data_IF_769001212658
#
_entry.id   IF_769001212658
#
_cell.length_a   1.000
_cell.length_b   1.000
_cell.length_c   1.000
_cell.angle_alpha   90.00
_cell.angle_beta   90.00
_cell.angle_gamma   90.00
#
_symmetry.space_group_name_H-M   'P 1'
#
loop_
_entity.id
_entity.type
_entity.pdbx_description
1 polymer ?
#
# COMPACT_ATOMS: atom_id res chain seq x y z
N UNK A 1 -5.82 -0.67 -13.50
CA UNK A 1 -5.68 -1.57 -12.60
C UNK A 1 -7.16 -2.64 -12.50
N UNK A 2 -6.96 -3.70 -12.21
CA UNK A 2 -8.33 -4.51 -11.83
C UNK A 2 -8.58 -4.74 -10.90
N UNK A 3 -9.74 -4.80 -10.94
CA UNK A 3 -10.81 -5.16 -9.60
C UNK A 3 -9.91 -6.23 -8.37
N UNK A 4 -9.46 -5.47 -7.29
CA UNK A 4 -8.69 -6.83 -6.18
C UNK A 4 -9.63 -7.78 -5.78
N UNK A 5 -11.27 -7.77 -6.18
CA UNK A 5 -11.96 -8.59 -5.81
C UNK A 5 -12.44 -9.40 -6.88
N UNK A 6 -12.34 -9.83 -7.93
CA UNK A 6 -12.98 -10.08 -9.04
C UNK A 6 -12.02 -10.07 -10.33
N UNK A 7 -11.49 -9.66 -10.29
CA UNK A 7 -10.23 -9.62 -11.50
C UNK A 7 -10.38 -8.80 -12.62
N UNK A 8 -11.96 -7.98 -12.84
CA UNK A 8 -12.53 -7.35 -14.24
C UNK A 8 -11.49 -6.04 -14.10
N UNK A 9 -11.34 -6.00 -15.38
CA UNK A 9 -11.08 -4.39 -16.02
C UNK A 9 -11.92 -3.16 -15.51
N UNK A 10 -12.79 -3.66 -15.26
CA UNK A 10 -14.35 -2.45 -15.56
C UNK A 10 -14.13 -1.91 -14.28
N UNK A 11 -13.37 -0.69 -13.81
CA UNK A 11 -13.20 -0.06 -12.79
C UNK A 11 -13.71 1.45 -12.76
N UNK A 12 -14.12 1.95 -11.72
CA UNK A 12 -13.91 3.41 -12.00
C UNK A 12 -13.62 4.35 -10.85
N UNK A 13 -12.97 5.17 -10.95
CA UNK A 13 -12.78 5.81 -9.86
C UNK A 13 -13.45 7.45 -9.35
N UNK A 14 -13.94 7.31 -8.03
CA UNK A 14 -15.15 7.66 -7.31
C UNK A 14 -15.02 9.00 -6.55
N UNK A 15 -13.33 8.86 -6.58
CA UNK A 15 -12.79 10.05 -5.60
C UNK A 15 -11.35 10.08 -5.70
N UNK A 16 -10.88 11.19 -5.76
CA UNK A 16 -9.33 11.49 -5.66
C UNK A 16 -8.78 12.46 -4.37
N UNK A 17 -8.09 12.30 -3.58
CA UNK A 17 -7.93 13.29 -2.53
C UNK A 17 -6.55 13.13 -2.31
N UNK A 18 -5.77 14.53 -2.51
CA UNK A 18 -4.65 14.59 -2.63
C UNK A 18 -3.90 14.91 -0.61
N UNK A 19 -3.03 14.22 -0.40
CA UNK A 19 -2.63 14.31 0.82
C UNK A 19 -0.99 15.56 1.22
N UNK A 20 -1.22 16.18 1.18
CA UNK A 20 -0.04 17.52 0.66
C UNK A 20 0.83 16.76 -0.54
N UNK A 21 1.99 17.13 -0.58
CA UNK A 21 2.56 17.02 -2.71
C UNK A 21 2.95 15.63 -2.92
N UNK A 22 2.82 14.84 -1.68
CA UNK A 22 3.42 13.35 -2.08
C UNK A 22 2.62 12.23 -2.13
N UNK A 23 0.91 12.09 -1.74
CA UNK A 23 0.23 11.42 -1.45
C UNK A 23 -0.66 11.70 -2.47
N UNK A 24 -1.41 10.26 -2.96
CA UNK A 24 -3.04 10.62 -3.85
C UNK A 24 -3.39 9.56 -2.77
N UNK A 25 -4.81 9.30 -2.53
CA UNK A 25 -5.43 8.84 -2.21
C UNK A 25 -6.93 8.70 -3.28
N UNK A 26 -6.93 7.42 -4.05
CA UNK A 26 -7.94 7.42 -5.27
C UNK A 26 -9.09 5.95 -4.43
N UNK A 27 -9.96 6.71 -4.52
CA UNK A 27 -11.12 5.46 -3.83
C UNK A 27 -11.83 5.33 -5.38
N UNK A 28 -11.82 4.17 -5.45
CA UNK A 28 -12.47 3.05 -6.55
C UNK A 28 -13.58 2.14 -6.57
N UNK A 29 -14.66 2.09 -7.31
CA UNK A 29 -15.55 1.23 -7.67
C UNK A 29 -15.25 0.23 -8.82
N UNK A 30 -15.79 -1.24 -8.17
CA UNK A 30 -15.74 -2.01 -9.62
C UNK A 30 -17.37 -1.90 -10.56
N UNK A 31 -17.14 -1.47 -11.21
CA UNK A 31 -18.66 -1.65 -12.65
C UNK A 31 -19.31 -3.07 -12.53
N UNK A 32 -18.32 -4.48 -12.45
CA UNK A 32 -18.92 -5.73 -12.49
C UNK A 32 -19.20 -6.22 -11.14
N UNK A 33 -18.53 -6.04 -9.93
CA UNK A 33 -18.98 -6.46 -8.83
C UNK A 33 -19.31 -5.96 -7.56
N UNK A 34 -19.33 -4.08 -7.91
CA UNK A 34 -20.08 -3.03 -7.05
C UNK A 34 -18.69 -2.99 -5.74
N UNK A 35 -17.77 -4.07 -5.87
CA UNK A 35 -16.56 -4.12 -4.68
C UNK A 35 -15.58 -2.32 -4.44
N UNK A 36 -15.63 -2.01 -3.68
CA UNK A 36 -14.97 -0.75 -3.77
C UNK A 36 -13.89 -1.09 -2.38
N UNK A 37 -12.74 -0.17 -3.07
CA UNK A 37 -11.26 -0.10 -2.43
C UNK A 37 -10.87 1.62 -2.52
N UNK A 38 -9.56 1.47 -1.79
CA UNK A 38 -8.82 3.27 -1.84
C UNK A 38 -7.12 1.98 -2.28
N UNK A 39 -6.98 3.10 -2.94
CA UNK A 39 -5.32 3.00 -2.99
C UNK A 39 -4.83 4.06 -2.84
N UNK A 40 -3.10 4.15 -2.53
CA UNK A 40 -2.60 5.44 -2.11
C UNK A 40 -1.16 5.33 -3.23
N UNK A 41 -1.20 6.07 -3.86
CA UNK A 41 0.26 6.56 -4.94
C UNK A 41 1.10 7.54 -3.90
N UNK A 42 2.31 6.93 -4.39
CA UNK A 42 3.00 7.26 -3.82
C UNK A 42 4.35 7.76 -4.56
N UNK A 43 5.62 8.75 -4.94
CA UNK A 43 6.75 8.49 -5.66
C UNK A 43 7.73 7.32 -5.59
N UNK A 44 8.03 6.43 -6.15
CA UNK A 44 9.03 5.59 -6.36
C UNK A 44 9.99 5.69 -5.32
N UNK A 45 10.38 6.83 -5.06
CA UNK A 45 11.55 6.79 -3.87
C UNK A 45 10.79 6.54 -2.39
N UNK A 46 9.90 7.44 -2.15
CA UNK A 46 8.86 6.76 -0.64
C UNK A 46 8.87 5.60 -0.68
N UNK A 47 7.84 4.73 -1.83
CA UNK A 47 7.72 3.66 -1.43
C UNK A 47 9.52 2.71 -1.38
N UNK A 48 10.19 3.13 -1.73
CA UNK A 48 11.55 2.38 -1.80
C UNK A 48 11.88 2.33 -0.02
N UNK A 49 11.81 3.50 0.13
CA UNK A 49 12.40 4.05 1.64
C UNK A 49 11.33 3.55 2.56
N UNK A 50 10.28 3.15 2.60
CA UNK A 50 9.25 2.97 3.38
C UNK A 50 9.92 1.21 3.54
N UNK A 51 9.86 0.66 2.28
CA UNK A 51 10.11 -1.00 2.64
C UNK A 51 11.70 -1.13 2.99
N UNK A 52 12.67 -0.26 2.45
CA UNK A 52 13.88 -0.27 3.60
C UNK A 52 13.86 -0.47 5.23
N UNK A 53 12.87 0.45 5.22
CA UNK A 53 12.82 0.83 6.68
C UNK A 53 12.51 -0.60 7.28
N UNK A 54 10.75 -1.16 6.81
CA UNK A 54 10.44 -1.90 7.64
C UNK A 54 11.67 -3.49 7.40
N UNK A 55 12.20 -3.90 6.30
CA UNK A 55 12.87 -4.88 6.08
C UNK A 55 14.30 -4.57 7.27
N UNK A 56 14.74 -3.69 7.36
CA UNK A 56 15.99 -3.03 8.23
C UNK A 56 15.66 -2.80 9.99
N UNK A 57 14.03 -3.12 10.20
CA UNK A 57 13.27 -3.61 11.58
C UNK A 57 13.34 -4.81 11.68
N UNK A 58 13.29 -5.85 10.38
CA UNK A 58 12.91 -7.26 10.99
C UNK A 58 14.80 -7.62 11.14
N UNK A 59 15.55 -6.67 10.84
CA UNK A 59 16.83 -7.50 11.23
C UNK A 59 16.84 -7.04 12.55
N UNK A 60 16.80 -6.09 13.13
CA UNK A 60 16.54 -5.60 14.52
C UNK A 60 16.08 -6.55 15.94
N UNK A 61 14.88 -7.12 15.24
CA UNK A 61 14.20 -8.64 16.14
C UNK A 61 14.76 -9.64 16.50
N UNK A 62 15.97 -10.27 15.67
CA UNK A 62 16.32 -11.36 15.88
C UNK A 62 17.40 -12.15 16.30
N UNK A 63 17.98 -10.87 17.51
CA UNK A 63 18.74 -10.88 18.30
C UNK A 63 18.40 -11.30 19.69
N UNK A 64 17.86 -12.76 19.25
CA UNK A 64 17.45 -13.38 21.07
C UNK A 64 18.93 -13.34 22.06
N UNK A 65 18.67 -12.83 23.36
CA UNK A 65 19.52 -13.06 23.84
C UNK A 65 20.15 -13.85 24.30
N UNK A 66 21.03 -14.25 24.45
CA UNK A 66 21.73 -15.57 24.68
C UNK A 66 22.16 -15.29 26.87
N UNK A 67 21.28 -15.62 27.40
CA UNK A 67 21.61 -15.71 28.68
C UNK A 67 23.03 -16.41 28.58
N UNK A 68 24.18 -15.63 29.16
CA UNK A 68 25.08 -16.50 29.88
C UNK A 68 25.33 -16.83 31.38
N UNK A 69 25.17 -18.86 31.50
CA UNK A 69 25.31 -19.89 32.30
C UNK A 69 26.49 -19.28 33.09
#
# INVERSE_FOLDING_TARGET
>A
MNCIKCGSSQVHVIDTRAKGPRRIYRRRDCLACGYRWTTVELPAGDLRRAVDALNGLEERHGKKHTAKR
#
